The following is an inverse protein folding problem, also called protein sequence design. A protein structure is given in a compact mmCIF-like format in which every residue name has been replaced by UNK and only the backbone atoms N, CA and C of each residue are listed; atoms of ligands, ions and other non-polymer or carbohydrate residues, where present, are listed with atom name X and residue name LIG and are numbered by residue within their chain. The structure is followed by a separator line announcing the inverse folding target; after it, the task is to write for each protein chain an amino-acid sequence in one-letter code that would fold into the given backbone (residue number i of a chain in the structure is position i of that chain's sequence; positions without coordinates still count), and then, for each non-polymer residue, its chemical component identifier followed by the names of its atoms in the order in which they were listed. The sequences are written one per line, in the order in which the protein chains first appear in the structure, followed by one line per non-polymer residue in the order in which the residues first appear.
data_IF_308954505572
#
_entry.id   IF_308954505572
#
_cell.length_a   1.000
_cell.length_b   1.000
_cell.length_c   1.000
_cell.angle_alpha   90.00
_cell.angle_beta   90.00
_cell.angle_gamma   90.00
#
_symmetry.space_group_name_H-M   'P 1'
#
loop_
_entity.id
_entity.type
_entity.pdbx_description
1 polymer ?
#
# COMPACT_ATOMS: atom_id res chain seq x y z
N UNK A 1 -51.07 7.27 -56.85
CA UNK A 1 -50.27 7.97 -56.09
C UNK A 1 -49.54 7.20 -54.82
N UNK A 2 -48.57 6.90 -54.70
CA UNK A 2 -47.77 6.16 -53.79
C UNK A 2 -47.24 6.88 -52.25
N UNK A 3 -47.92 6.68 -51.72
CA UNK A 3 -47.17 7.18 -50.07
C UNK A 3 -45.85 6.46 -49.97
N UNK A 4 -44.49 7.43 -49.24
CA UNK A 4 -43.61 6.88 -48.96
C UNK A 4 -43.39 6.00 -47.63
N UNK A 5 -43.18 5.26 -46.90
CA UNK A 5 -43.13 4.64 -45.48
C UNK A 5 -41.63 5.11 -44.80
N UNK A 6 -41.85 5.95 -44.32
CA UNK A 6 -40.29 6.92 -43.50
C UNK A 6 -40.40 5.70 -42.04
N UNK A 7 -39.44 4.45 -42.71
CA UNK A 7 -38.88 3.67 -41.05
C UNK A 7 -38.31 4.82 -40.40
N UNK A 8 -38.49 5.56 -39.30
CA UNK A 8 -38.00 5.94 -38.14
C UNK A 8 -37.31 4.55 -37.09
N UNK A 9 -36.08 4.90 -37.74
CA UNK A 9 -34.75 3.72 -36.78
C UNK A 9 -34.25 4.09 -35.29
N UNK A 10 -34.98 4.28 -34.81
CA UNK A 10 -34.45 4.84 -33.32
C UNK A 10 -33.47 3.94 -33.30
N UNK A 11 -32.28 4.63 -33.06
CA UNK A 11 -31.02 4.52 -32.47
C UNK A 11 -30.87 4.04 -30.99
N UNK A 12 -31.25 3.49 -30.09
CA UNK A 12 -31.12 2.44 -28.47
C UNK A 12 -29.53 3.28 -28.39
N UNK A 13 -29.04 4.27 -28.27
CA UNK A 13 -27.70 4.24 -26.90
C UNK A 13 -27.72 3.55 -26.33
N UNK A 14 -27.73 2.38 -26.47
CA UNK A 14 -27.07 1.66 -24.34
C UNK A 14 -25.72 2.34 -23.93
N UNK A 15 -26.17 3.02 -23.29
CA UNK A 15 -24.99 3.57 -22.43
C UNK A 15 -24.58 2.41 -21.57
N UNK A 16 -23.46 1.63 -22.20
CA UNK A 16 -22.70 0.76 -20.78
C UNK A 16 -22.09 1.68 -19.61
N UNK A 17 -22.64 1.57 -18.51
CA UNK A 17 -22.04 2.50 -17.33
C UNK A 17 -20.73 1.28 -17.68
N UNK A 18 -19.46 1.97 -18.04
CA UNK A 18 -18.20 2.09 -17.88
C UNK A 18 -18.10 2.35 -16.30
N UNK A 19 -17.99 1.17 -15.68
CA UNK A 19 -17.22 1.02 -13.95
C UNK A 19 -16.07 0.96 -14.16
N UNK A 20 -15.79 2.14 -14.55
CA UNK A 20 -13.86 2.14 -14.27
C UNK A 20 -14.06 1.86 -12.23
N UNK A 21 -13.33 0.38 -12.11
CA UNK A 21 -12.91 0.14 -10.46
C UNK A 21 -11.60 1.15 -10.38
N UNK A 22 -12.10 2.36 -9.66
CA UNK A 22 -11.08 2.98 -9.26
C UNK A 22 -9.82 2.32 -8.26
N UNK A 23 -10.19 1.61 -8.04
CA UNK A 23 -8.92 0.36 -7.36
C UNK A 23 -7.98 0.19 -7.88
N UNK A 24 -8.39 -0.23 -9.22
CA UNK A 24 -6.93 -0.04 -9.87
C UNK A 24 -5.99 0.64 -10.26
N UNK A 25 -5.91 1.75 -9.81
CA UNK A 25 -4.81 2.97 -9.48
C UNK A 25 -4.34 3.44 -8.07
N UNK A 26 -4.95 2.64 -6.95
CA UNK A 26 -4.65 2.33 -5.81
C UNK A 26 -3.53 1.56 -5.58
N UNK A 27 -3.75 0.01 -5.35
CA UNK A 27 -2.84 -0.58 -5.28
C UNK A 27 -3.42 -2.10 -6.24
N UNK A 28 -2.38 -3.04 -6.39
CA UNK A 28 -3.18 -4.34 -7.66
C UNK A 28 -3.18 -5.39 -6.54
N UNK A 29 -4.11 -6.09 -6.86
CA UNK A 29 -4.41 -7.33 -6.18
C UNK A 29 -3.45 -8.55 -6.11
N UNK A 30 -3.21 -8.78 -5.00
CA UNK A 30 -2.40 -9.85 -5.24
C UNK A 30 -2.75 -11.36 -5.35
N UNK A 31 -1.82 -12.15 -6.31
CA UNK A 31 -2.71 -13.65 -6.31
C UNK A 31 -3.11 -14.59 -4.52
N UNK A 32 -4.13 -14.80 -4.92
CA UNK A 32 -4.85 -15.31 -3.65
C UNK A 32 -3.66 -16.33 -2.73
N UNK A 33 -3.60 -16.40 -1.42
CA UNK A 33 -2.91 -17.28 -0.26
C UNK A 33 -1.51 -17.00 -0.74
N UNK A 34 -1.13 -16.06 -0.90
CA UNK A 34 0.38 -16.08 -0.63
C UNK A 34 0.53 -15.36 0.19
N UNK A 35 1.25 -16.45 1.23
CA UNK A 35 1.56 -15.35 2.64
C UNK A 35 2.73 -14.78 2.44
N UNK A 36 2.79 -13.25 3.38
CA UNK A 36 4.47 -12.50 3.69
C UNK A 36 5.43 -13.27 4.33
N UNK A 37 6.95 -13.00 3.18
CA UNK A 37 7.61 -13.78 3.62
C UNK A 37 8.24 -13.18 5.31
N UNK A 38 8.39 -14.23 6.35
CA UNK A 38 8.74 -13.83 7.53
C UNK A 38 10.08 -12.99 7.31
N UNK A 39 9.80 -12.16 8.84
CA UNK A 39 11.52 -11.48 8.97
C UNK A 39 11.32 -11.22 10.41
N UNK A 40 12.72 -10.73 10.55
CA UNK A 40 13.61 -10.76 11.70
C UNK A 40 14.51 -9.52 11.45
N UNK A 41 14.14 -8.12 12.09
CA UNK A 41 14.56 -7.20 11.50
C UNK A 41 15.39 -6.41 12.85
N UNK A 42 16.05 -5.66 12.75
CA UNK A 42 16.66 -4.16 13.89
C UNK A 42 15.69 -3.14 13.49
N UNK A 43 14.60 -2.69 14.03
CA UNK A 43 14.22 -1.46 14.56
C UNK A 43 14.81 -0.20 14.50
N UNK A 44 14.91 1.23 14.52
CA UNK A 44 15.24 2.36 14.86
C UNK A 44 15.22 2.70 16.59
N UNK A 45 14.43 1.70 17.31
CA UNK A 45 14.22 1.38 18.67
C UNK A 45 15.30 0.39 18.86
N UNK A 46 16.64 -0.11 18.07
CA UNK A 46 17.30 -0.89 18.31
C UNK A 46 17.14 -2.37 18.76
N UNK A 47 16.04 -2.51 18.55
CA UNK A 47 15.50 -4.13 18.83
C UNK A 47 15.06 -4.86 17.60
N UNK A 48 14.78 -6.17 18.06
CA UNK A 48 14.79 -7.20 16.80
C UNK A 48 13.17 -7.35 16.81
N UNK A 49 12.31 -6.98 15.69
CA UNK A 49 11.11 -6.97 15.69
C UNK A 49 10.73 -8.26 14.67
N UNK A 50 10.10 -9.39 14.58
CA UNK A 50 9.16 -10.07 13.83
C UNK A 50 7.95 -10.08 12.91
N UNK A 51 7.50 -10.39 11.74
CA UNK A 51 6.36 -10.09 11.31
C UNK A 51 5.15 -10.80 12.46
N UNK A 52 5.41 -11.91 13.23
CA UNK A 52 4.84 -12.68 14.06
C UNK A 52 4.42 -11.30 15.30
N UNK A 53 5.27 -10.51 15.66
CA UNK A 53 4.84 -9.36 16.77
C UNK A 53 3.90 -8.33 16.22
N UNK A 54 4.02 -8.32 14.81
CA UNK A 54 2.54 -7.58 14.22
C UNK A 54 1.34 -8.55 13.73
N UNK A 55 1.64 -9.39 13.80
CA UNK A 55 0.12 -10.67 13.30
C UNK A 55 -1.05 -9.94 14.29
N UNK A 56 -2.47 -9.98 13.68
CA UNK A 56 -3.56 -9.67 14.20
C UNK A 56 -4.01 -8.10 13.45
N UNK A 57 -3.19 -7.81 13.08
CA UNK A 57 -3.48 -6.40 12.11
C UNK A 57 -3.06 -6.36 10.85
N UNK A 58 -3.71 -5.23 10.01
CA UNK A 58 -3.25 -5.05 8.43
C UNK A 58 -1.84 -4.64 8.48
N UNK A 59 -1.06 -4.98 7.97
CA UNK A 59 0.18 -4.08 7.66
C UNK A 59 0.38 -3.34 6.24
N UNK A 60 0.68 -2.20 6.58
CA UNK A 60 0.99 -1.29 5.22
C UNK A 60 2.84 -1.71 5.38
N UNK A 61 3.37 -2.18 4.89
CA UNK A 61 4.45 -2.63 4.38
C UNK A 61 5.16 -1.48 3.43
N UNK A 62 6.14 -0.92 3.49
CA UNK A 62 6.42 0.08 2.60
C UNK A 62 8.11 -0.12 2.41
N UNK A 63 8.70 -0.48 1.41
CA UNK A 63 9.44 -0.52 0.67
C UNK A 63 10.28 0.39 0.59
N UNK A 64 11.66 1.25 0.87
CA UNK A 64 11.67 2.39 0.93
C UNK A 64 13.23 2.98 0.67
N UNK A 65 13.71 3.95 0.48
CA UNK A 65 15.46 4.36 0.72
C UNK A 65 15.41 5.59 1.11
N UNK A 66 16.31 6.35 1.38
CA UNK A 66 16.57 7.49 1.74
C UNK A 66 17.47 8.11 0.39
N UNK A 67 18.02 7.10 -0.60
CA UNK A 67 18.73 7.85 -1.91
C UNK A 67 17.57 7.72 -2.81
N UNK A 68 16.17 7.45 -2.31
CA UNK A 68 14.90 7.11 -3.64
C UNK A 68 14.31 8.34 -3.06
N UNK A 69 14.28 9.01 -4.50
CA UNK A 69 13.81 10.27 -4.42
C UNK A 69 12.04 10.28 -4.63
N UNK A 70 11.41 9.30 -5.26
CA UNK A 70 9.82 9.12 -5.49
C UNK A 70 9.68 8.46 -3.49
N UNK A 71 10.32 7.79 -3.10
CA UNK A 71 10.05 7.38 -2.09
C UNK A 71 9.85 8.80 -0.94
N UNK A 72 11.01 9.50 -0.84
CA UNK A 72 10.66 10.66 -0.17
C UNK A 72 9.52 11.94 -0.07
N UNK A 73 8.92 11.70 -1.31
CA UNK A 73 7.63 11.98 -1.67
C UNK A 73 6.80 11.58 -1.22
N UNK A 74 6.65 10.02 -1.01
CA UNK A 74 5.63 9.21 -0.74
C UNK A 74 5.52 9.16 1.37
N UNK A 75 6.72 9.36 1.88
CA UNK A 75 6.89 9.16 3.50
C UNK A 75 5.65 10.23 4.17
N UNK A 76 5.43 11.20 4.12
CA UNK A 76 4.57 12.00 4.22
C UNK A 76 3.42 11.84 4.46
N UNK A 77 2.63 11.18 3.13
CA UNK A 77 1.24 10.58 2.68
C UNK A 77 1.24 9.03 3.73
N UNK A 78 2.26 8.48 3.98
CA UNK A 78 2.25 7.33 4.34
C UNK A 78 2.22 7.50 6.04
N UNK A 79 2.77 8.77 6.50
CA UNK A 79 2.72 9.34 7.80
C UNK A 79 1.07 10.02 7.89
N UNK A 80 0.25 10.54 6.97
CA UNK A 80 -0.89 10.96 7.38
C UNK A 80 -1.83 9.45 6.71
N UNK A 81 -1.73 8.80 6.31
CA UNK A 81 -2.86 7.63 6.97
C UNK A 81 -2.62 7.05 8.09
N UNK A 82 -1.07 6.62 8.53
CA UNK A 82 -0.90 5.97 9.39
C UNK A 82 -1.46 6.52 10.51
N UNK A 83 -1.42 7.69 10.86
CA UNK A 83 -2.21 8.83 12.16
C UNK A 83 -3.86 8.53 11.34
N UNK A 84 -4.42 8.54 10.58
CA UNK A 84 -5.91 8.49 9.66
C UNK A 84 -6.24 7.04 10.44
N UNK A 85 -5.53 5.87 10.23
CA UNK A 85 -6.04 4.66 10.45
C UNK A 85 -5.43 4.23 12.05
N UNK A 86 -4.46 4.89 12.73
CA UNK A 86 -3.96 4.95 13.81
C UNK A 86 -4.97 3.90 14.80
N UNK A 87 -5.84 2.96 14.78
CA UNK A 87 -5.70 2.14 16.08
C UNK A 87 -5.39 0.67 15.77
N UNK A 88 -6.21 -0.42 16.82
CA UNK A 88 -5.62 -1.72 16.90
C UNK A 88 -5.51 -2.74 16.04
N UNK A 89 -5.88 -2.16 14.78
CA UNK A 89 -6.25 -3.10 13.59
C UNK A 89 -5.85 -2.65 12.61
N UNK A 90 -4.91 -1.60 12.16
CA UNK A 90 -4.43 -1.14 11.12
C UNK A 90 -2.72 -0.67 11.00
N UNK A 91 -1.44 -0.72 10.71
CA UNK A 91 -0.36 -0.40 10.85
C UNK A 91 0.24 -0.35 9.77
N UNK A 92 0.97 1.21 9.68
CA UNK A 92 2.00 1.37 8.86
C UNK A 92 3.47 0.75 9.35
N UNK A 93 4.21 0.23 8.33
CA UNK A 93 6.05 -0.06 8.48
C UNK A 93 6.75 0.17 7.65
N UNK A 94 7.68 0.91 7.80
CA UNK A 94 8.62 1.09 6.90
C UNK A 94 9.67 0.32 7.27
N UNK A 95 10.35 -0.15 6.12
CA UNK A 95 11.42 -1.28 5.63
C UNK A 95 12.44 -0.59 4.94
N UNK A 96 13.83 -0.03 5.27
CA UNK A 96 14.40 0.61 4.81
C UNK A 96 15.67 -0.31 4.46
N UNK A 97 15.75 -0.24 2.89
CA UNK A 97 16.40 -0.85 1.67
C UNK A 97 18.25 -0.26 1.35
N UNK A 98 18.98 -1.23 2.02
CA UNK A 98 20.37 -0.55 2.37
C UNK A 98 21.27 -0.01 3.30
N UNK A 99 22.16 0.09 3.36
CA UNK A 99 23.14 0.56 4.41
C UNK A 99 22.26 1.49 5.64
N UNK A 100 22.12 1.13 7.03
CA UNK A 100 22.63 2.19 8.17
C UNK A 100 21.82 2.98 8.75
N UNK A 101 21.68 2.91 10.48
CA UNK A 101 20.76 3.66 10.68
C UNK A 101 21.32 5.14 10.61
N UNK A 102 22.57 5.71 10.61
CA UNK A 102 22.70 7.15 10.31
C UNK A 102 21.67 7.81 9.44
N UNK A 103 22.35 7.66 7.93
CA UNK A 103 21.08 8.21 7.03
C UNK A 103 19.72 8.06 7.37
N UNK A 104 19.12 6.92 7.47
CA UNK A 104 18.14 6.99 8.28
C UNK A 104 17.58 8.20 9.02
N UNK A 105 18.64 7.97 10.47
CA UNK A 105 18.33 9.34 11.53
C UNK A 105 18.68 10.95 10.79
N UNK A 106 19.37 10.94 10.05
CA UNK A 106 19.46 12.14 8.86
C UNK A 106 18.53 12.89 8.69
N UNK A 107 17.37 11.84 7.51
CA UNK A 107 16.78 11.78 6.81
C UNK A 107 15.29 12.41 7.93
N UNK A 108 15.23 11.68 9.04
CA UNK A 108 13.72 11.35 9.87
C UNK A 108 14.13 13.05 10.81
N UNK A 109 15.16 13.39 10.80
CA UNK A 109 15.26 14.69 11.82
C UNK A 109 14.15 15.53 11.10
N UNK A 110 14.77 15.62 9.58
CA UNK A 110 13.66 16.62 9.06
C UNK A 110 12.48 16.53 8.35
N UNK A 111 12.64 15.19 8.66
CA UNK A 111 10.97 14.04 7.68
C UNK A 111 10.30 13.42 8.75
N UNK A 112 9.92 14.10 10.15
CA UNK A 112 9.42 12.51 10.89
C UNK A 112 8.65 12.04 10.64
N UNK A 113 8.82 10.47 10.91
CA UNK A 113 7.09 9.39 11.13
C UNK A 113 7.36 8.91 12.06
N UNK A 114 5.70 8.33 12.82
CA UNK A 114 5.46 8.36 13.74
C UNK A 114 5.60 6.37 14.19
N UNK A 115 5.50 5.46 12.58
CA UNK A 115 5.42 4.29 11.95
C UNK A 115 6.30 3.83 12.44
N UNK A 116 6.62 2.37 12.49
CA UNK A 116 7.77 1.41 13.14
C UNK A 116 8.60 1.64 11.84
N UNK A 117 10.30 2.09 11.80
CA UNK A 117 11.62 2.02 10.48
C UNK A 117 12.18 0.83 11.14
N UNK A 118 12.20 -0.38 10.30
CA UNK A 118 13.34 -1.62 10.32
C UNK A 118 14.40 -1.36 9.15
N UNK A 119 15.72 -2.05 9.21
CA UNK A 119 17.01 -1.93 8.40
C UNK A 119 16.66 -3.82 8.07
N UNK A 120 16.68 -3.31 6.48
CA UNK A 120 17.42 -4.82 6.00
C UNK A 120 17.91 -4.33 4.53
N UNK A 121 18.70 -5.11 4.19
CA UNK A 121 19.69 -5.69 2.81
C UNK A 121 19.26 -6.12 2.01
N UNK A 122 18.45 -7.17 2.19
CA UNK A 122 18.35 -8.51 1.46
C UNK A 122 16.60 -9.05 1.08
N UNK A 123 15.73 -8.36 2.18
CA UNK A 123 14.21 -8.76 2.49
C UNK A 123 14.27 -8.57 1.23
N UNK A 124 13.84 -7.36 0.31
CA UNK A 124 13.24 -6.94 -0.60
C UNK A 124 13.19 -7.97 -2.02
N UNK A 125 14.32 -8.47 -1.87
CA UNK A 125 14.31 -9.81 -2.90
C UNK A 125 13.29 -11.36 -2.61
N UNK A 126 13.31 -11.55 -1.36
CA UNK A 126 12.65 -12.60 -0.66
C UNK A 126 10.73 -12.12 -0.61
N UNK A 127 10.49 -10.70 -0.83
CA UNK A 127 9.14 -10.19 -1.02
C UNK A 127 8.33 -9.96 -2.56
N UNK A 128 10.07 -9.92 -3.65
CA UNK A 128 10.14 -9.89 -4.79
C UNK A 128 9.62 -8.30 -5.23
N UNK A 129 10.26 -7.52 -4.39
CA UNK A 129 10.33 -6.07 -4.89
C UNK A 129 10.79 -5.79 -6.11
N UNK A 130 10.27 -5.15 -7.02
CA UNK A 130 10.56 -4.76 -8.46
C UNK A 130 11.55 -3.68 -8.32
N UNK A 131 11.23 -3.02 -7.34
CA UNK A 131 12.09 -1.41 -7.12
C UNK A 131 11.20 -0.68 -6.20
N UNK A 132 11.84 0.54 -5.84
CA UNK A 132 11.39 1.33 -5.18
C UNK A 132 10.55 2.52 -5.27
N UNK A 133 9.76 3.05 -4.49
CA UNK A 133 9.25 2.40 -3.20
C UNK A 133 8.04 1.50 -4.10
N UNK A 134 8.02 0.17 -3.68
CA UNK A 134 7.10 -0.60 -3.35
C UNK A 134 6.37 -1.21 -1.86
N UNK A 135 5.10 -1.02 -1.87
CA UNK A 135 4.10 -1.09 -0.42
C UNK A 135 3.18 -2.30 -1.04
N UNK A 136 3.32 -3.42 0.31
CA UNK A 136 2.55 -4.43 0.41
C UNK A 136 1.11 -3.96 1.13
N UNK A 137 -0.19 -4.39 1.16
CA UNK A 137 -1.36 -4.31 2.18
C UNK A 137 -1.19 -6.30 2.78
N UNK A 138 -0.71 -6.35 3.66
CA UNK A 138 -1.00 -7.55 4.40
C UNK A 138 -2.35 -7.54 5.22
N UNK A 139 -2.51 -8.66 5.02
CA UNK A 139 -3.69 -9.23 6.34
C UNK A 139 -3.34 -9.42 7.53
N UNK A 140 -4.32 -9.77 8.52
CA UNK A 140 -4.01 -10.18 10.02
C UNK A 140 -3.59 -11.51 10.19
N UNK A 141 -3.91 -12.13 9.06
CA UNK A 141 -3.24 -13.71 9.02
C UNK A 141 -1.81 -13.67 8.21
N UNK A 142 -1.53 -12.53 7.96
CA UNK A 142 -0.02 -12.66 7.13
C UNK A 142 -0.19 -12.81 5.79
N UNK A 143 -1.56 -12.85 5.00
CA UNK A 143 -1.16 -12.76 3.67
C UNK A 143 -1.40 -11.46 2.69
N UNK A 144 -0.66 -11.80 1.67
CA UNK A 144 0.02 -10.89 0.69
C UNK A 144 -1.56 -10.22 0.39
N UNK A 145 -2.19 -8.84 0.11
CA UNK A 145 -3.65 -8.75 -0.39
C UNK A 145 -3.56 -7.79 -1.76
N UNK A 146 -2.77 -7.02 -1.07
CA UNK A 146 -2.45 -6.20 -2.22
C UNK A 146 -0.87 -5.26 -2.47
N UNK A 147 -0.61 -5.29 -3.91
CA UNK A 147 0.91 -4.61 -3.80
C UNK A 147 0.57 -3.13 -4.44
N UNK A 148 1.28 -2.29 -4.42
CA UNK A 148 1.62 -1.09 -5.26
C UNK A 148 2.91 -0.88 -5.58
N UNK A 149 3.23 -0.65 -6.79
CA UNK A 149 4.57 -0.18 -7.30
C UNK A 149 4.70 1.16 -7.36
N UNK A 150 6.37 1.67 -7.49
CA UNK A 150 6.17 3.34 -7.52
C UNK A 150 5.22 3.65 -6.40
N UNK A 151 5.22 5.39 -6.39
CA UNK A 151 4.99 6.15 -5.81
C UNK A 151 3.67 6.10 -5.61
N UNK A 152 2.65 6.21 -4.56
CA UNK A 152 0.89 6.39 -4.49
C UNK A 152 1.00 7.55 -3.20
N UNK A 153 -0.19 8.37 -3.64
CA UNK A 153 -0.56 9.27 -2.45
C UNK A 153 -1.53 8.55 -1.21
N UNK A 154 -1.02 7.76 -0.78
CA UNK A 154 -1.71 7.28 0.40
C UNK A 154 -2.02 8.02 1.41
N UNK A 155 -2.38 9.51 1.36
CA UNK A 155 -3.40 10.70 2.48
C UNK A 155 -4.39 10.55 1.27
N UNK A 156 -4.88 10.56 0.31
CA UNK A 156 -5.89 10.71 -0.57
C UNK A 156 -6.78 10.24 -0.29
N UNK A 157 -8.10 10.48 0.22
CA UNK A 157 -9.32 9.94 0.35
C UNK A 157 -10.10 8.55 -0.04
N UNK A 158 -9.60 8.52 -1.58
CA UNK A 158 -9.49 7.61 -1.96
C UNK A 158 -9.26 6.43 -1.37
N UNK A 159 -7.93 6.57 -1.01
CA UNK A 159 -6.89 5.56 -0.70
C UNK A 159 -7.02 5.03 0.73
N UNK A 160 -7.70 6.14 1.57
CA UNK A 160 -8.34 5.85 3.28
C UNK A 160 -9.67 5.16 3.04
N UNK A 161 -10.68 5.46 2.06
CA UNK A 161 -11.85 4.55 1.75
C UNK A 161 -11.62 3.07 1.09
N UNK A 162 -10.33 3.57 0.45
CA UNK A 162 -10.37 1.42 -0.11
C UNK A 162 -9.54 0.90 1.62
N UNK A 163 -8.52 1.75 2.14
CA UNK A 163 -8.44 0.47 3.53
C UNK A 163 -9.50 0.61 4.12
N UNK A 164 -10.20 1.22 4.90
CA UNK A 164 -11.17 1.21 5.76
C UNK A 164 -12.24 0.55 4.91
N UNK A 165 -12.65 0.46 4.18
CA UNK A 165 -13.77 -0.57 3.36
C UNK A 165 -12.95 -2.37 3.66
N UNK A 166 -11.47 -2.21 3.15
CA UNK A 166 -10.96 -3.56 3.64
C UNK A 166 -11.10 -4.20 5.02
N UNK A 167 -10.48 -3.02 5.78
CA UNK A 167 -10.42 -3.33 7.75
C UNK A 167 -11.64 -3.50 8.20
N UNK A 168 -12.87 -2.74 7.27
CA UNK A 168 -14.33 -3.14 8.20
C UNK A 168 -14.98 -4.15 7.59
N UNK A 169 -14.86 -4.77 6.02
CA UNK A 169 -15.28 -6.15 5.70
C UNK A 169 -14.45 -6.88 5.60
N UNK A 170 -13.65 -7.52 6.45
CA UNK A 170 -12.55 -8.39 7.23
C UNK A 170 -13.26 -8.48 8.79
N UNK A 171 -13.86 -9.66 8.48
CA UNK A 171 -15.08 -10.40 9.88
C UNK A 171 -14.05 -11.04 10.54
N UNK A 172 -13.15 -10.26 11.03
CA UNK A 172 -11.81 -11.00 11.85
C UNK A 172 -12.18 -10.89 13.27
#
# INVERSE_FOLDING_TARGET
MKKPFIYLLSLLLITIPMNLDANTYLMDPMPNNKCAPDFSLIGMDEKIHTLKDLEGKFLLVNFWATWCSPCKIEMPTLEAIHKQMNNNKFIVIGIHVGPGPENINNYLKLNPVSFPIFIDMDLEYDWGVPGLPTTFLISPKGEMLYRAVGKRDFSSEAMKNFFEKIVNDSNL
#
